data_IF_368407651772
#
_entry.id   IF_368407651772
#
_cell.length_a   1.000
_cell.length_b   1.000
_cell.length_c   1.000
_cell.angle_alpha   90.00
_cell.angle_beta   90.00
_cell.angle_gamma   90.00
#
_symmetry.space_group_name_H-M   'P 1'
#
loop_
_entity.id
_entity.type
_entity.pdbx_description
1 polymer ?
#
# COMPACT_ATOMS: atom_id res chain seq x y z
N UNK A 1 2.99 -6.88 -15.43
CA UNK A 1 2.70 -5.83 -14.58
C UNK A 1 3.41 -6.40 -13.37
N UNK A 2 4.50 -5.89 -12.74
CA UNK A 2 5.07 -6.32 -11.17
C UNK A 2 3.88 -6.09 -10.42
N UNK A 3 3.80 -6.72 -9.27
CA UNK A 3 2.77 -6.24 -8.15
C UNK A 3 3.37 -4.80 -7.94
N UNK A 4 4.14 -4.58 -7.10
CA UNK A 4 4.96 -3.14 -6.72
C UNK A 4 4.61 -1.89 -7.69
N UNK A 5 4.59 -2.45 -9.20
CA UNK A 5 4.43 -1.36 -10.85
C UNK A 5 2.75 -0.55 -10.20
N UNK A 6 1.98 -2.14 -10.26
CA UNK A 6 1.03 -1.85 -9.85
C UNK A 6 0.92 -1.12 -8.80
N UNK A 7 1.03 -1.52 -7.17
CA UNK A 7 1.28 -0.35 -6.24
C UNK A 7 1.14 1.35 -6.51
N UNK A 8 2.35 1.10 -6.88
CA UNK A 8 2.81 2.79 -7.40
C UNK A 8 2.02 3.45 -7.88
N UNK A 9 1.64 3.18 -9.26
CA UNK A 9 0.45 3.79 -10.19
C UNK A 9 -0.93 3.81 -9.55
N UNK A 10 -1.73 2.73 -8.42
CA UNK A 10 -2.83 3.22 -7.39
C UNK A 10 -2.11 4.07 -6.55
N UNK A 11 -0.76 3.82 -5.72
CA UNK A 11 -0.61 5.52 -4.65
C UNK A 11 -0.66 6.44 -5.71
N UNK A 12 -0.17 6.66 -7.08
CA UNK A 12 0.27 8.12 -7.42
C UNK A 12 -1.11 8.86 -7.98
N UNK A 13 -2.35 7.85 -8.56
CA UNK A 13 -3.80 7.77 -8.86
C UNK A 13 -4.04 8.24 -7.66
N UNK A 14 -4.57 8.01 -6.94
CA UNK A 14 -5.32 8.37 -5.61
C UNK A 14 -4.69 9.42 -4.66
N UNK A 15 -3.75 9.62 -5.10
CA UNK A 15 -2.79 10.62 -3.88
C UNK A 15 -2.58 10.18 -2.94
N UNK A 16 -2.00 8.77 -2.66
CA UNK A 16 -1.92 8.20 -1.07
C UNK A 16 -0.55 8.49 -1.51
N UNK A 17 -0.05 8.73 0.00
CA UNK A 17 1.67 8.18 0.47
C UNK A 17 1.92 6.94 0.40
N UNK A 18 3.15 6.91 0.48
CA UNK A 18 3.99 5.79 0.28
C UNK A 18 4.05 5.29 1.93
N UNK A 19 3.89 6.10 3.09
CA UNK A 19 4.15 6.07 4.38
C UNK A 19 2.28 5.21 4.64
N UNK A 20 1.20 5.84 4.39
CA UNK A 20 0.18 5.57 4.90
C UNK A 20 -0.22 3.94 4.32
N UNK A 21 0.77 3.74 3.05
CA UNK A 21 0.36 2.93 2.78
C UNK A 21 1.43 1.36 3.28
N UNK A 22 2.46 1.94 3.72
CA UNK A 22 3.25 0.94 4.82
C UNK A 22 2.24 0.79 6.02
N UNK A 23 1.72 2.01 6.31
CA UNK A 23 1.39 1.73 7.87
C UNK A 23 0.10 0.85 7.44
N UNK A 24 -0.89 0.89 6.14
CA UNK A 24 -1.97 -0.01 6.37
C UNK A 24 -1.81 -1.67 6.11
N UNK A 25 -0.79 -1.95 5.25
CA UNK A 25 -0.12 -3.42 5.33
C UNK A 25 0.15 -3.83 6.78
N UNK A 26 1.12 -2.86 7.85
CA UNK A 26 2.03 -3.77 8.67
C UNK A 26 3.23 -3.67 8.34
N UNK A 27 4.24 -2.73 7.93
CA UNK A 27 5.07 -3.21 6.90
C UNK A 27 5.87 -2.21 7.07
N UNK A 28 7.40 -2.06 7.74
CA UNK A 28 8.51 -0.85 8.08
C UNK A 28 8.34 -0.22 6.66
N UNK A 29 8.59 1.23 7.11
CA UNK A 29 8.81 2.09 5.60
C UNK A 29 9.41 2.07 4.73
N UNK A 30 11.21 1.32 5.62
CA UNK A 30 12.35 1.43 4.62
C UNK A 30 12.37 0.16 3.99
N UNK A 31 11.60 -1.36 4.46
CA UNK A 31 11.03 -2.24 3.81
C UNK A 31 10.58 -1.77 2.40
N UNK A 32 9.23 -0.78 2.61
CA UNK A 32 8.18 -0.54 1.84
C UNK A 32 8.94 -0.03 0.70
N UNK A 33 9.96 1.01 0.90
CA UNK A 33 10.67 1.84 -0.27
C UNK A 33 11.55 0.74 -1.12
N UNK A 34 11.44 0.18 -0.13
CA UNK A 34 12.94 -1.04 -1.23
C UNK A 34 12.12 -1.97 -2.10
N UNK A 35 11.34 -2.38 -1.83
CA UNK A 35 9.95 -3.06 -2.10
C UNK A 35 9.56 -2.71 -3.04
N UNK A 36 8.96 -1.23 -2.98
CA UNK A 36 8.20 -0.35 -4.73
C UNK A 36 9.63 0.11 -5.31
N UNK A 37 10.75 0.10 -5.00
CA UNK A 37 12.27 0.17 -6.19
C UNK A 37 12.56 -0.62 -6.60
N UNK A 38 11.50 -2.16 -6.34
CA UNK A 38 12.42 -3.22 -6.74
C UNK A 38 13.98 -3.44 -5.84
N UNK A 39 14.26 -3.18 -4.80
CA UNK A 39 15.36 -3.75 -4.10
C UNK A 39 15.00 -5.25 -3.80
N UNK A 40 14.37 -5.09 -3.29
CA UNK A 40 13.99 -6.30 -2.77
C UNK A 40 12.77 -7.16 -3.40
N UNK A 41 12.60 -8.26 -3.87
CA UNK A 41 12.25 -8.69 -5.09
C UNK A 41 10.65 -8.89 -4.05
N UNK A 42 10.60 -9.25 -2.92
CA UNK A 42 9.11 -10.04 -2.60
C UNK A 42 9.12 -9.38 -1.18
N UNK A 43 7.68 -9.73 -0.47
CA UNK A 43 7.44 -9.53 1.05
C UNK A 43 7.22 -10.60 1.31
N UNK A 44 6.90 -10.63 2.61
CA UNK A 44 6.24 -11.85 3.75
C UNK A 44 5.03 -12.10 2.85
N UNK A 45 4.33 -13.38 2.66
CA UNK A 45 3.22 -13.43 2.71
C UNK A 45 1.55 -12.84 3.43
N UNK A 46 2.04 -12.82 4.37
CA UNK A 46 0.81 -12.14 5.39
C UNK A 46 0.88 -10.30 4.67
N UNK A 47 1.67 -10.11 4.29
CA UNK A 47 1.90 -8.11 3.87
C UNK A 47 1.36 -8.46 2.30
N UNK A 48 1.80 -9.30 1.13
CA UNK A 48 1.38 -9.47 0.06
C UNK A 48 -0.05 -9.25 0.29
N UNK A 49 -0.84 -10.35 1.12
CA UNK A 49 -2.51 -10.49 1.27
C UNK A 49 -2.82 -9.36 1.65
N UNK A 50 -2.26 -8.26 2.82
CA UNK A 50 -3.07 -7.30 3.19
C UNK A 50 -2.79 -5.95 1.71
N UNK A 51 -1.38 -6.05 0.62
CA UNK A 51 -1.35 -5.33 -0.22
C UNK A 51 -2.55 -5.44 -1.16
N UNK A 52 -2.91 -6.94 -1.61
CA UNK A 52 -4.14 -7.49 -2.31
C UNK A 52 -5.46 -6.47 -1.86
N UNK A 53 -5.83 -6.15 -0.25
CA UNK A 53 -6.73 -6.31 0.29
C UNK A 53 -6.64 -4.37 0.48
N UNK A 54 -5.37 -3.88 0.43
CA UNK A 54 -5.39 -2.48 -0.18
C UNK A 54 -5.55 -2.11 -1.21
N UNK A 55 -5.55 -2.50 -1.87
CA UNK A 55 -5.84 -2.38 -3.88
C UNK A 55 -7.10 -2.62 -3.91
N UNK A 56 -7.79 -3.20 -3.24
CA UNK A 56 -9.63 -3.51 -3.32
C UNK A 56 -10.30 -2.65 -2.51
N UNK A 57 -9.34 -1.61 -1.93
CA UNK A 57 -10.06 -0.65 -1.23
C UNK A 57 -10.88 -0.45 0.21
N UNK A 58 -10.47 -1.75 0.82
CA UNK A 58 -10.56 -2.10 2.49
C UNK A 58 -9.87 -0.89 3.59
N UNK A 59 -8.68 -0.49 3.09
CA UNK A 59 -8.26 0.34 3.85
C UNK A 59 -8.36 2.25 3.72
N UNK A 60 -9.18 2.07 2.60
CA UNK A 60 -9.48 3.68 2.19
C UNK A 60 -10.54 3.99 2.81
N UNK A 61 -10.57 4.97 3.80
CA UNK A 61 -11.32 5.88 4.49
C UNK A 61 -12.34 6.46 3.00
N UNK A 62 -14.10 6.16 3.13
CA UNK A 62 -14.72 6.46 2.59
C UNK A 62 -15.02 8.37 3.28
N UNK A 63 -15.16 9.64 2.24
CA UNK A 63 -15.70 11.15 2.75
C UNK A 63 -16.56 10.63 4.65
N UNK A 64 -17.33 9.95 4.13
CA UNK A 64 -18.48 9.61 5.49
C UNK A 64 -17.60 9.48 6.44
N UNK A 65 -16.57 8.45 6.66
CA UNK A 65 -15.77 8.08 7.81
C UNK A 65 -14.98 9.12 8.11
N UNK A 66 -14.48 9.75 7.11
CA UNK A 66 -13.13 10.84 7.55
C UNK A 66 -14.24 12.30 8.38
N UNK A 67 -15.39 12.50 7.92
CA UNK A 67 -16.47 13.23 8.47
C UNK A 67 -16.80 13.27 9.56
N UNK A 68 -17.29 11.82 10.05
CA UNK A 68 -18.09 11.31 11.16
C UNK A 68 -16.66 11.65 12.78
N UNK A 69 -15.28 11.84 12.26
CA UNK A 69 -13.86 11.81 13.32
C UNK A 69 -14.10 13.44 13.37
#
# INVERSE_FOLDING_TARGET
MRLNEIVTKYLEANGISKKYFSECIGCDLAVTYKWLNSEIKTLPADKLKKIHRFLNGEYYKSIETVMED
#
